data_IF_935368083622
#
_entry.id   IF_935368083622
#
_cell.length_a   1.000
_cell.length_b   1.000
_cell.length_c   1.000
_cell.angle_alpha   90.00
_cell.angle_beta   90.00
_cell.angle_gamma   90.00
#
_symmetry.space_group_name_H-M   'P 1'
#
loop_
_entity.id
_entity.type
_entity.pdbx_description
1 polymer ?
#
# COMPACT_ATOMS: atom_id res chain seq x y z
N UNK A 1 -3.84 11.24 18.49
CA UNK A 1 -4.94 12.37 18.96
C UNK A 1 -5.02 11.54 20.39
N UNK A 2 -5.70 10.60 20.95
CA UNK A 2 -6.01 9.95 21.99
C UNK A 2 -5.13 9.71 22.96
N UNK A 3 -3.66 9.48 22.12
CA UNK A 3 -2.55 8.96 23.18
C UNK A 3 -2.61 10.77 23.99
N UNK A 4 -2.15 11.54 23.33
CA UNK A 4 -1.78 12.60 24.01
C UNK A 4 -2.86 13.19 25.02
N UNK A 5 -4.32 12.84 24.54
CA UNK A 5 -5.00 13.24 25.86
C UNK A 5 -5.22 12.18 27.06
N UNK A 6 -4.91 11.09 26.43
CA UNK A 6 -4.32 9.71 27.57
C UNK A 6 -2.78 10.58 28.49
N UNK A 7 -2.00 11.07 27.58
CA UNK A 7 -1.13 11.43 28.49
C UNK A 7 -1.47 12.91 29.66
N UNK A 8 -2.21 13.97 28.85
CA UNK A 8 -2.60 14.92 29.62
C UNK A 8 -3.22 14.02 30.82
N UNK A 9 -4.53 13.75 30.77
CA UNK A 9 -5.53 13.27 31.81
C UNK A 9 -4.77 12.77 33.40
N UNK A 10 -3.62 12.02 32.67
CA UNK A 10 -2.73 10.70 33.84
C UNK A 10 -1.56 12.86 34.15
N UNK A 11 -1.59 13.45 34.09
CA UNK A 11 -1.19 14.91 34.55
C UNK A 11 -2.12 15.55 35.79
N UNK A 12 -3.77 15.27 35.23
CA UNK A 12 -4.54 15.78 36.14
C UNK A 12 -5.41 15.11 37.37
N UNK A 13 -4.69 13.63 37.63
CA UNK A 13 -4.79 12.84 38.95
C UNK A 13 -4.13 11.64 38.60
N UNK A 14 -3.84 11.12 39.92
CA UNK A 14 -3.29 9.69 39.92
C UNK A 14 -4.58 8.62 39.47
N UNK A 15 -5.73 8.85 39.76
CA UNK A 15 -7.30 8.16 39.34
C UNK A 15 -7.46 7.91 38.27
N UNK A 16 -6.47 8.67 37.12
CA UNK A 16 -6.37 8.53 35.61
C UNK A 16 -5.19 6.92 34.76
N UNK A 17 -4.65 6.90 36.03
CA UNK A 17 -3.42 5.88 35.84
C UNK A 17 -3.67 4.66 35.29
N UNK A 18 -5.05 4.27 34.76
CA UNK A 18 -5.57 3.25 33.76
C UNK A 18 -4.93 3.78 32.42
N UNK A 19 -5.31 5.29 32.15
CA UNK A 19 -5.03 5.48 30.67
C UNK A 19 -3.20 5.50 30.36
N UNK A 20 -2.45 5.12 31.46
CA UNK A 20 -1.29 4.03 30.87
C UNK A 20 -0.96 3.36 29.83
N UNK A 21 -2.39 2.49 29.56
CA UNK A 21 -2.62 1.18 28.88
C UNK A 21 -2.33 1.81 27.33
N UNK A 22 -2.91 2.71 26.98
CA UNK A 22 -2.91 3.44 25.66
C UNK A 22 -1.47 4.12 25.43
N UNK A 23 -0.40 4.12 26.13
CA UNK A 23 0.85 3.69 25.84
C UNK A 23 1.80 2.61 25.59
N UNK A 24 1.11 1.99 25.24
CA UNK A 24 1.47 0.03 24.53
C UNK A 24 0.96 0.56 23.28
N UNK A 25 1.84 0.30 22.20
CA UNK A 25 1.84 0.28 20.69
C UNK A 25 0.89 -0.83 20.56
N UNK A 26 0.72 -2.02 21.03
CA UNK A 26 0.27 -3.44 20.68
C UNK A 26 -1.60 -3.11 21.03
N UNK A 27 -1.83 -2.46 22.14
CA UNK A 27 -2.98 -1.64 22.73
C UNK A 27 -3.53 -0.97 21.29
N UNK A 28 -2.67 -0.13 21.35
CA UNK A 28 -3.52 1.00 20.10
C UNK A 28 -3.54 0.16 18.57
N UNK A 29 -2.72 -0.50 18.56
CA UNK A 29 -2.55 -1.08 17.34
C UNK A 29 -4.08 -1.98 17.30
N UNK A 30 -3.99 -3.06 18.07
CA UNK A 30 -5.67 -3.42 17.95
C UNK A 30 -7.05 -2.67 18.36
N UNK A 31 -6.87 -1.28 19.14
CA UNK A 31 -7.74 -0.21 18.95
C UNK A 31 -8.13 0.17 17.59
N UNK A 32 -6.87 0.45 16.70
CA UNK A 32 -7.12 0.81 15.39
C UNK A 32 -7.94 0.52 14.48
N UNK A 33 -7.14 -0.95 14.52
CA UNK A 33 -7.96 -2.05 13.77
C UNK A 33 -9.42 -1.46 14.08
N UNK A 34 -9.75 -2.27 15.36
CA UNK A 34 -11.58 -2.29 15.33
C UNK A 34 -12.14 -0.71 15.35
N UNK A 35 -11.70 0.23 15.24
CA UNK A 35 -12.02 1.50 15.11
C UNK A 35 -12.14 1.79 13.13
N UNK A 36 -11.28 1.50 13.11
CA UNK A 36 -11.42 1.49 11.42
C UNK A 36 -12.39 0.00 10.94
N UNK A 37 -11.93 -0.83 11.23
CA UNK A 37 -13.38 -2.10 10.99
C UNK A 37 -14.75 -1.28 11.34
N UNK A 38 -14.91 -0.61 12.12
CA UNK A 38 -16.33 -0.43 12.79
C UNK A 38 -16.78 1.01 11.99
N UNK A 39 -15.79 1.59 11.62
CA UNK A 39 -15.79 3.01 10.90
C UNK A 39 -16.75 2.72 9.40
N UNK A 40 -15.45 1.31 9.02
CA UNK A 40 -16.21 1.02 7.29
C UNK A 40 -17.32 0.31 7.59
N UNK A 41 -17.51 -0.63 8.18
CA UNK A 41 -18.92 -1.48 8.41
C UNK A 41 -20.49 -0.20 8.37
N UNK A 42 -20.18 0.52 9.44
CA UNK A 42 -20.95 1.82 9.56
C UNK A 42 -21.32 2.60 8.54
N UNK A 43 -20.21 2.76 8.01
CA UNK A 43 -20.24 3.82 6.99
C UNK A 43 -20.48 3.45 5.66
N UNK A 44 -20.08 2.04 5.81
CA UNK A 44 -20.20 1.42 4.16
C UNK A 44 -21.74 1.21 3.69
N UNK A 45 -22.72 1.14 4.43
CA UNK A 45 -23.96 1.20 3.77
C UNK A 45 -24.52 2.38 3.20
N UNK A 46 -23.72 3.54 4.11
CA UNK A 46 -24.40 5.23 3.66
C UNK A 46 -23.31 5.58 2.59
N UNK A 47 -21.92 4.85 2.40
CA UNK A 47 -21.66 5.22 1.49
C UNK A 47 -21.88 4.49 -0.02
N UNK A 48 -21.61 3.56 0.04
CA UNK A 48 -22.52 2.42 -1.42
C UNK A 48 -23.88 3.72 -1.33
N UNK A 49 -24.49 3.61 -0.83
CA UNK A 49 -25.91 4.32 -1.71
C UNK A 49 -25.54 5.72 -2.05
N UNK A 50 -24.87 6.16 -1.44
CA UNK A 50 -24.48 7.82 -1.81
C UNK A 50 -23.86 7.24 -3.27
N UNK A 51 -22.95 6.64 -3.69
CA UNK A 51 -22.24 6.35 -5.03
C UNK A 51 -23.11 5.86 -6.03
N UNK A 52 -24.57 5.08 -5.65
CA UNK A 52 -25.74 4.13 -6.25
C UNK A 52 -26.66 5.53 -6.97
N UNK A 53 -26.45 6.16 -5.99
CA UNK A 53 -27.20 7.81 -6.43
C UNK A 53 -27.03 8.68 -7.15
N UNK A 54 -25.20 8.40 -7.14
CA UNK A 54 -24.75 9.58 -8.24
C UNK A 54 -24.51 8.71 -9.23
N UNK A 55 -24.47 7.74 -9.69
CA UNK A 55 -24.89 6.66 -10.73
C UNK A 55 -23.74 6.28 -11.35
N UNK A 56 -22.92 6.07 -10.18
CA UNK A 56 -20.79 6.50 -10.05
C UNK A 56 -21.00 4.63 -10.46
N UNK A 57 -21.68 3.97 -11.27
CA UNK A 57 -21.28 2.34 -12.35
C UNK A 57 -19.79 2.02 -12.98
N UNK A 58 -19.55 1.36 -12.91
CA UNK A 58 -18.55 0.88 -13.82
C UNK A 58 -18.86 1.15 -15.58
N UNK A 59 -18.59 1.90 -16.19
CA UNK A 59 -18.76 1.81 -17.60
C UNK A 59 -18.10 0.14 -18.23
N UNK A 60 -19.00 -0.61 -18.62
CA UNK A 60 -18.89 -2.09 -19.26
C UNK A 60 -17.80 -1.80 -20.68
N UNK A 61 -16.29 -2.14 -20.87
CA UNK A 61 -15.97 -2.33 -21.56
C UNK A 61 -16.47 -3.16 -22.87
N UNK A 62 -16.14 -2.86 -24.32
CA UNK A 62 -17.10 -3.80 -25.14
C UNK A 62 -16.33 -5.47 -25.26
N UNK A 63 -15.34 -5.12 -24.73
CA UNK A 63 -14.26 -6.64 -24.70
C UNK A 63 -14.26 -6.97 -23.31
N UNK A 64 -15.67 -6.99 -22.34
CA UNK A 64 -15.86 -8.01 -21.07
C UNK A 64 -16.33 -9.07 -21.30
N UNK A 65 -15.78 -9.83 -20.35
CA UNK A 65 -16.30 -11.14 -20.68
C UNK A 65 -18.09 -11.29 -20.18
N UNK A 66 -18.54 -11.94 -20.39
CA UNK A 66 -20.45 -12.25 -20.63
C UNK A 66 -20.47 -12.32 -18.87
N UNK A 67 -19.76 -12.73 -17.87
CA UNK A 67 -20.00 -12.99 -16.80
C UNK A 67 -19.22 -11.28 -16.03
N UNK A 68 -19.37 -10.16 -16.88
CA UNK A 68 -18.94 -8.94 -15.95
C UNK A 68 -19.99 -7.90 -16.12
N UNK A 69 -21.20 -8.75 -17.68
CA UNK A 69 -22.36 -8.34 -17.55
C UNK A 69 -23.01 -7.73 -16.37
N UNK A 70 -23.30 -9.02 -15.70
CA UNK A 70 -24.01 -9.04 -14.07
C UNK A 70 -23.93 -7.83 -13.37
N UNK A 71 -22.24 -7.33 -13.11
CA UNK A 71 -22.00 -6.61 -12.36
C UNK A 71 -22.01 -5.15 -12.93
N UNK A 72 -22.80 -4.80 -14.09
CA UNK A 72 -23.28 -3.44 -14.89
C UNK A 72 -24.21 -2.72 -13.65
N UNK A 73 -23.94 -1.70 -13.32
CA UNK A 73 -24.54 -0.94 -11.71
C UNK A 73 -23.69 -1.06 -10.72
N UNK A 74 -22.50 -1.92 -10.36
CA UNK A 74 -21.98 -2.06 -9.61
C UNK A 74 -21.49 -0.50 -8.96
N UNK A 75 -21.43 -0.03 -7.70
CA UNK A 75 -20.60 1.16 -7.86
C UNK A 75 -19.28 1.08 -7.88
N UNK A 76 -18.66 1.77 -8.06
CA UNK A 76 -16.81 1.89 -8.30
C UNK A 76 -16.64 3.55 -6.75
N UNK A 77 -15.16 3.51 -6.75
CA UNK A 77 -14.67 4.35 -5.86
C UNK A 77 -14.71 4.32 -4.49
N UNK A 78 -15.20 2.79 -4.00
CA UNK A 78 -15.51 2.28 -3.01
C UNK A 78 -13.75 2.56 -1.39
N UNK A 79 -12.94 2.42 -2.89
CA UNK A 79 -12.17 3.16 -1.84
C UNK A 79 -11.79 4.64 -0.84
N UNK A 80 -12.39 5.06 -1.43
CA UNK A 80 -12.79 6.76 -0.56
C UNK A 80 -13.18 6.01 1.09
N UNK A 81 -14.12 4.63 1.37
CA UNK A 81 -14.22 4.26 2.15
C UNK A 81 -13.22 3.58 3.22
N UNK A 82 -11.94 3.04 2.13
CA UNK A 82 -11.41 2.59 2.78
C UNK A 82 -10.35 3.61 3.57
N UNK A 83 -9.37 4.53 2.82
CA UNK A 83 -9.07 5.64 2.90
C UNK A 83 -9.53 6.14 4.38
N UNK A 84 -10.65 6.82 4.14
CA UNK A 84 -11.18 7.60 5.42
C UNK A 84 -11.06 6.51 6.47
N UNK A 85 -11.84 5.20 6.65
CA UNK A 85 -11.29 4.46 8.00
C UNK A 85 -10.07 4.24 8.05
N UNK A 86 -8.86 3.90 7.31
CA UNK A 86 -7.55 4.32 7.65
C UNK A 86 -6.94 5.84 8.55
N UNK A 87 -7.39 6.66 7.55
CA UNK A 87 -6.80 8.01 8.47
C UNK A 87 -7.37 8.40 9.53
N UNK A 88 -8.72 8.29 9.58
CA UNK A 88 -9.37 8.99 11.05
C UNK A 88 -8.93 7.92 12.00
N UNK A 89 -8.66 6.47 11.81
CA UNK A 89 -8.19 5.44 13.18
C UNK A 89 -6.74 5.47 12.57
N UNK A 90 -6.07 6.24 11.91
CA UNK A 90 -4.79 6.39 12.50
C UNK A 90 -4.55 7.98 13.10
N UNK A 91 -5.29 8.87 12.96
CA UNK A 91 -5.31 10.06 13.56
C UNK A 91 -5.68 10.35 15.10
N UNK A 92 -6.98 8.70 15.23
CA UNK A 92 -7.08 8.41 16.60
C UNK A 92 -5.76 8.11 17.58
N UNK A 93 -5.09 7.03 16.97
CA UNK A 93 -4.72 6.28 18.10
C UNK A 93 -3.14 6.25 17.75
N UNK A 94 -2.30 6.53 16.41
CA UNK A 94 -1.01 6.82 16.18
C UNK A 94 -0.39 8.25 17.14
N UNK A 95 0.80 8.67 17.18
CA UNK A 95 1.60 9.53 17.67
C UNK A 95 1.43 10.39 16.45
N UNK A 96 0.61 11.83 16.82
CA UNK A 96 0.73 11.87 15.61
C UNK A 96 2.31 13.16 15.70
N UNK A 97 3.29 13.10 16.48
CA UNK A 97 4.35 13.61 16.66
C UNK A 97 5.52 12.85 15.88
N UNK A 98 5.22 11.46 15.39
CA UNK A 98 5.90 10.90 14.57
C UNK A 98 6.11 11.36 13.05
N UNK A 99 7.05 11.27 12.44
CA UNK A 99 7.12 11.87 10.67
C UNK A 99 6.55 10.62 9.70
N UNK A 100 6.86 9.47 10.45
CA UNK A 100 6.38 8.25 9.57
C UNK A 100 4.99 8.04 9.08
N UNK A 101 4.51 8.66 10.27
CA UNK A 101 3.22 8.03 10.46
C UNK A 101 2.22 9.49 9.31
N UNK A 102 2.74 10.56 9.06
CA UNK A 102 2.71 11.76 8.15
C UNK A 102 3.08 11.41 7.05
N UNK A 103 4.21 10.66 6.93
CA UNK A 103 4.83 10.81 5.37
C UNK A 103 3.99 9.25 4.76
N UNK A 104 3.67 8.38 5.43
CA UNK A 104 2.79 7.35 5.00
C UNK A 104 1.15 7.86 4.61
N UNK A 105 0.90 8.60 5.76
CA UNK A 105 -0.61 9.24 5.40
C UNK A 105 -0.50 10.32 4.32
N UNK A 106 0.29 10.83 4.22
CA UNK A 106 0.02 12.32 2.93
C UNK A 106 0.83 11.13 1.69
N UNK A 107 1.14 9.85 1.81
CA UNK A 107 1.47 9.34 0.46
C UNK A 107 0.37 8.42 0.01
N UNK A 108 -0.33 7.75 0.98
CA UNK A 108 -1.79 7.15 0.53
C UNK A 108 -2.60 8.13 0.28
N UNK A 109 -2.88 9.43 0.65
CA UNK A 109 -3.70 10.32 0.79
C UNK A 109 -3.17 10.89 -0.67
N UNK A 110 -2.32 11.15 -1.15
CA UNK A 110 -1.86 11.65 -2.43
C UNK A 110 -2.25 10.66 -3.95
N UNK A 111 -1.85 9.59 -3.43
CA UNK A 111 -2.18 8.49 -4.41
C UNK A 111 -3.46 8.29 -4.52
N UNK A 112 -4.05 8.29 -3.50
CA UNK A 112 -5.53 8.20 -3.51
C UNK A 112 -6.44 9.14 -4.21
N UNK A 113 -5.78 10.75 -4.20
CA UNK A 113 -6.60 11.95 -4.48
C UNK A 113 -6.49 11.68 -6.15
N UNK A 114 -5.45 10.97 -6.69
CA UNK A 114 -5.10 10.74 -8.46
C UNK A 114 -6.06 9.72 -8.66
N UNK A 115 -6.30 8.47 -7.74
CA UNK A 115 -6.95 7.73 -8.01
C UNK A 115 -8.50 8.38 -8.37
N UNK A 116 -8.77 9.13 -7.43
CA UNK A 116 -9.97 10.10 -7.13
C UNK A 116 -10.41 10.67 -8.27
N UNK A 117 -9.16 11.45 -8.84
CA UNK A 117 -9.65 12.50 -10.01
C UNK A 117 -9.36 11.53 -11.26
N UNK A 118 -8.89 10.29 -11.20
CA UNK A 118 -9.39 9.57 -12.28
C UNK A 118 -10.88 8.85 -12.73
N UNK A 119 -11.20 8.64 -11.36
CA UNK A 119 -12.73 7.64 -11.48
C UNK A 119 -13.28 9.05 -11.46
N UNK A 120 -13.36 9.59 -10.55
CA UNK A 120 -14.23 10.69 -10.80
C UNK A 120 -14.60 11.11 -12.64
N UNK A 121 -13.51 11.54 -13.79
CA UNK A 121 -13.42 11.70 -14.99
C UNK A 121 -13.97 10.93 -15.28
N UNK A 122 -13.67 9.50 -15.16
CA UNK A 122 -14.70 7.75 -15.86
C UNK A 122 -16.29 8.10 -15.19
N UNK A 123 -16.35 8.34 -14.33
CA UNK A 123 -17.72 8.24 -13.87
C UNK A 123 -18.77 9.10 -14.05
N UNK A 124 -17.84 10.50 -13.94
CA UNK A 124 -18.85 11.58 -13.31
C UNK A 124 -19.18 12.91 -14.63
N UNK A 125 -18.09 12.70 -15.11
CA UNK A 125 -17.75 13.61 -16.00
C UNK A 125 -18.21 12.54 -17.34
N UNK A 126 -18.02 11.64 -17.55
CA UNK A 126 -18.41 10.20 -18.59
C UNK A 126 -17.37 10.37 -19.51
N UNK A 127 -16.40 10.38 -19.23
CA UNK A 127 -15.29 10.40 -19.83
C UNK A 127 -14.55 9.12 -19.79
N UNK A 128 -14.96 8.12 -20.94
CA UNK A 128 -14.38 6.42 -20.61
C UNK A 128 -12.87 6.04 -20.73
N UNK A 129 -11.83 7.40 -21.01
CA UNK A 129 -10.49 7.35 -21.05
C UNK A 129 -9.86 7.61 -19.57
N UNK A 130 -10.94 8.54 -18.77
CA UNK A 130 -10.39 9.07 -17.48
C UNK A 130 -9.21 10.36 -17.34
N UNK A 131 -8.00 10.04 -16.89
CA UNK A 131 -7.04 10.53 -16.87
C UNK A 131 -6.16 10.28 -17.41
N UNK A 132 -5.64 11.07 -18.43
CA UNK A 132 -4.41 10.50 -19.37
C UNK A 132 -3.44 9.91 -18.74
N UNK A 133 -3.12 8.79 -18.94
CA UNK A 133 -1.95 7.35 -18.29
C UNK A 133 -0.49 8.64 -18.43
N UNK A 134 -0.39 9.56 -18.98
CA UNK A 134 1.18 10.46 -18.84
C UNK A 134 0.92 11.31 -17.25
N UNK A 135 -0.52 12.21 -17.35
CA UNK A 135 -0.68 13.03 -16.30
C UNK A 135 -0.50 12.27 -15.16
N UNK A 136 -1.47 10.62 -14.91
CA UNK A 136 -1.25 10.03 -13.96
C UNK A 136 0.04 9.88 -13.28
N UNK A 137 1.11 9.69 -14.19
CA UNK A 137 2.10 8.73 -14.21
C UNK A 137 2.84 10.15 -13.98
N UNK A 138 2.74 11.14 -14.10
CA UNK A 138 3.60 12.82 -13.87
C UNK A 138 3.45 12.87 -12.06
N UNK A 139 1.91 12.57 -12.01
CA UNK A 139 1.64 13.21 -10.62
C UNK A 139 2.05 12.00 -9.69
N UNK A 140 2.10 10.69 -10.14
CA UNK A 140 2.77 9.59 -8.77
C UNK A 140 4.26 9.71 -9.17
N UNK A 141 4.92 10.20 -9.97
CA UNK A 141 5.88 10.32 -9.93
C UNK A 141 6.47 11.38 -8.86
N UNK A 142 5.88 12.40 -9.02
CA UNK A 142 6.30 13.38 -8.11
C UNK A 142 6.06 13.35 -6.61
N UNK A 143 4.62 12.82 -6.14
CA UNK A 143 4.76 12.38 -4.89
C UNK A 143 5.60 11.44 -4.58
N UNK A 144 5.88 10.40 -5.27
CA UNK A 144 6.96 9.06 -5.09
C UNK A 144 8.64 9.93 -5.05
N UNK A 145 8.73 10.53 -5.73
CA UNK A 145 10.03 11.54 -5.29
C UNK A 145 10.22 12.18 -4.55
N UNK A 146 9.01 13.16 -4.15
CA UNK A 146 9.24 13.64 -3.18
C UNK A 146 9.00 12.90 -1.89
N UNK A 147 8.34 11.76 -1.48
CA UNK A 147 8.53 10.86 -0.76
C UNK A 147 9.95 10.12 -0.46
N UNK A 148 10.76 9.91 -1.63
CA UNK A 148 11.70 9.25 -1.33
C UNK A 148 13.06 10.75 -1.13
N UNK A 149 12.84 11.49 -1.18
CA UNK A 149 13.53 12.80 -0.85
C UNK A 149 13.69 12.71 0.48
N UNK A 150 12.04 12.88 0.80
CA UNK A 150 11.96 12.85 2.60
C UNK A 150 12.41 11.76 2.78
N UNK A 151 12.27 10.43 2.42
CA UNK A 151 12.84 9.03 3.48
C UNK A 151 14.04 9.09 3.46
N UNK A 152 14.87 9.57 2.66
CA UNK A 152 16.18 8.86 2.74
C UNK A 152 17.27 9.39 3.77
N UNK A 153 16.60 10.85 3.67
CA UNK A 153 17.23 11.96 5.45
C UNK A 153 16.56 11.22 6.56
N UNK A 154 15.14 11.27 6.49
CA UNK A 154 14.54 10.51 7.67
C UNK A 154 14.74 9.54 8.17
N UNK A 155 15.06 8.44 7.51
CA UNK A 155 15.66 7.39 7.79
C UNK A 155 16.97 6.94 8.42
N UNK A 156 17.79 8.06 8.27
CA UNK A 156 19.18 8.36 8.68
C UNK A 156 19.72 9.21 10.06
N UNK A 157 18.36 9.79 10.41
CA UNK A 157 17.70 10.31 11.72
C UNK A 157 16.65 10.25 12.23
N UNK A 158 16.74 10.40 13.97
CA UNK A 158 15.55 10.68 14.70
C UNK A 158 15.03 11.98 14.85
N UNK A 159 15.72 12.91 14.75
CA UNK A 159 15.11 14.59 15.00
C UNK A 159 14.29 15.22 13.49
N UNK A 160 13.14 15.33 13.65
CA UNK A 160 12.88 16.22 11.82
C UNK A 160 14.00 17.61 12.02
N UNK A 161 14.01 18.11 13.04
CA UNK A 161 15.39 19.23 12.73
C UNK A 161 16.61 18.96 11.98
N UNK A 162 17.41 17.79 12.13
CA UNK A 162 18.42 17.35 11.75
C UNK A 162 18.23 16.99 10.14
N UNK A 163 16.95 16.39 9.97
CA UNK A 163 16.69 15.54 8.28
C UNK A 163 17.09 17.37 7.58
N UNK A 164 16.52 18.25 7.75
CA UNK A 164 16.58 19.53 7.28
C UNK A 164 18.30 19.89 7.28
N UNK A 165 19.03 19.65 8.43
CA UNK A 165 20.00 19.95 8.58
C UNK A 165 21.09 19.09 7.56
N UNK A 166 20.61 17.76 7.53
CA UNK A 166 21.40 17.19 6.35
C UNK A 166 21.15 17.10 5.34
N UNK A 167 20.35 17.61 4.99
CA UNK A 167 19.60 17.36 3.34
C UNK A 167 20.76 19.20 3.11
N UNK A 168 20.54 20.12 3.96
CA UNK A 168 21.30 21.31 3.45
C UNK A 168 22.70 20.88 3.22
N UNK A 169 23.38 19.93 4.42
CA UNK A 169 24.70 19.71 4.81
C UNK A 169 25.23 18.72 3.25
N UNK A 170 24.15 17.70 3.11
CA UNK A 170 24.72 17.50 1.41
C UNK A 170 24.67 18.12 0.45
N UNK A 171 23.68 19.33 0.55
CA UNK A 171 23.89 19.99 -0.94
C UNK A 171 25.10 20.61 -0.54
N UNK A 172 25.38 21.29 0.23
CA UNK A 172 26.63 22.17 0.24
C UNK A 172 27.98 21.55 -0.01
N UNK A 173 27.69 19.93 0.58
CA UNK A 173 28.98 18.97 0.30
C UNK A 173 29.08 18.82 -1.13
N UNK A 174 28.22 19.36 -2.40
CA UNK A 174 28.48 19.14 -3.36
C UNK A 174 27.80 17.62 -3.67
N UNK A 175 26.46 16.90 -3.15
CA UNK A 175 25.78 15.54 -3.58
C UNK A 175 26.94 14.42 -3.00
N UNK A 176 27.69 15.03 -1.95
CA UNK A 176 28.54 13.82 -1.40
C UNK A 176 27.43 12.55 -0.93
N UNK A 177 27.97 11.28 -1.80
CA UNK A 177 27.15 9.87 -1.99
C UNK A 177 27.35 9.20 -0.38
N UNK A 178 27.99 9.90 0.56
CA UNK A 178 28.26 9.07 2.01
C UNK A 178 27.60 9.57 2.60
N UNK A 179 26.87 10.62 2.35
CA UNK A 179 25.78 10.90 2.85
C UNK A 179 24.11 10.71 2.87
N UNK A 180 23.51 10.64 3.69
CA UNK A 180 23.20 9.86 4.55
C UNK A 180 23.65 8.58 4.99
N UNK A 181 24.69 7.60 5.74
CA UNK A 181 25.44 6.48 5.90
C UNK A 181 24.60 5.51 5.54
N UNK A 182 23.58 5.62 5.79
CA UNK A 182 22.26 4.28 6.15
C UNK A 182 21.40 4.10 5.24
N UNK A 183 21.56 4.47 4.20
CA UNK A 183 20.65 4.50 2.91
C UNK A 183 21.18 2.54 2.05
N UNK A 184 21.05 1.67 2.53
CA UNK A 184 21.04 0.69 1.94
C UNK A 184 20.44 -0.36 1.46
N UNK A 185 20.31 -1.49 0.41
CA UNK A 185 19.58 -1.87 0.27
C UNK A 185 19.93 -3.61 1.20
N UNK A 186 18.88 -3.91 2.37
CA UNK A 186 18.83 -5.14 2.67
C UNK A 186 18.39 -6.74 2.21
N UNK A 187 19.42 -7.40 2.01
CA UNK A 187 19.38 -8.87 1.22
C UNK A 187 18.47 -9.61 2.47
N UNK A 188 17.34 -10.46 1.87
CA UNK A 188 16.75 -11.07 2.67
C UNK A 188 17.34 -12.34 2.79
N UNK A 189 17.73 -13.46 3.85
CA UNK A 189 17.72 -14.60 4.22
C UNK A 189 19.62 -14.51 4.16
N UNK A 190 20.11 -13.37 3.99
CA UNK A 190 21.57 -13.07 4.03
C UNK A 190 22.11 -12.26 5.16
N UNK A 191 23.02 -12.80 6.00
CA UNK A 191 23.14 -11.77 7.33
C UNK A 191 24.20 -11.07 6.94
N UNK A 192 24.19 -9.94 7.60
CA UNK A 192 24.20 -8.82 7.30
C UNK A 192 25.25 -7.80 6.23
N UNK A 193 24.74 -8.40 4.90
CA UNK A 193 25.15 -8.05 3.35
C UNK A 193 24.19 -6.72 3.54
N UNK A 194 24.21 -5.76 3.52
CA UNK A 194 23.62 -4.23 3.07
C UNK A 194 24.15 -3.85 2.16
N UNK A 195 23.41 -3.58 0.67
CA UNK A 195 24.51 -3.10 -0.21
C UNK A 195 23.95 -1.61 -0.31
N UNK A 196 25.28 -0.84 -0.04
CA UNK A 196 25.20 1.03 -0.20
C UNK A 196 24.60 1.22 -1.23
N UNK A 197 23.09 1.90 -1.46
CA UNK A 197 22.50 2.43 -2.58
C UNK A 197 23.42 4.05 -2.57
N UNK A 198 23.93 4.54 -1.74
CA UNK A 198 23.97 6.15 -1.33
C UNK A 198 22.27 7.12 -1.79
N UNK A 199 22.58 8.83 -1.77
CA UNK A 199 21.18 8.86 -1.86
C UNK A 199 20.74 8.84 -2.94
N UNK A 200 21.27 9.02 -4.28
CA UNK A 200 20.77 8.39 -5.54
C UNK A 200 20.07 7.32 -5.92
N UNK A 201 20.43 6.14 -5.30
CA UNK A 201 20.16 4.79 -5.78
C UNK A 201 19.38 4.50 -4.41
N UNK A 202 19.10 4.77 -3.08
CA UNK A 202 18.09 4.51 -2.49
C UNK A 202 16.75 5.45 -3.12
N UNK A 203 16.93 6.66 -3.54
CA UNK A 203 15.98 7.88 -4.01
C UNK A 203 15.14 6.83 -5.39
N UNK A 204 15.87 6.33 -6.63
CA UNK A 204 15.56 5.50 -7.50
C UNK A 204 14.48 4.16 -7.13
N UNK A 205 15.09 3.69 -6.07
CA UNK A 205 14.60 2.60 -5.06
C UNK A 205 13.33 2.75 -4.78
N UNK A 206 13.57 3.87 -3.85
CA UNK A 206 12.15 4.01 -3.25
C UNK A 206 11.01 4.50 -4.12
N UNK A 207 11.49 5.40 -5.01
CA UNK A 207 10.65 5.11 -6.26
C UNK A 207 10.18 4.78 -6.38
N UNK A 208 10.78 3.53 -7.26
CA UNK A 208 10.32 2.35 -8.12
C UNK A 208 9.36 1.60 -6.89
N UNK A 209 9.59 1.60 -5.66
CA UNK A 209 8.89 0.65 -5.01
C UNK A 209 7.59 0.98 -4.45
N UNK A 210 7.15 2.44 -4.47
CA UNK A 210 6.69 3.26 -4.23
C UNK A 210 5.64 3.27 -5.79
N UNK A 211 5.80 3.37 -6.53
CA UNK A 211 5.10 3.49 -7.56
C UNK A 211 4.96 2.34 -8.64
N UNK A 212 5.69 1.51 -8.37
CA UNK A 212 5.38 0.17 -8.70
C UNK A 212 4.28 -0.48 -8.21
N UNK A 213 4.70 -0.45 -6.54
CA UNK A 213 4.04 -1.47 -5.90
C UNK A 213 2.13 -0.53 -6.67
N UNK A 214 1.78 0.80 -6.05
CA UNK A 214 0.40 1.48 -6.77
C UNK A 214 0.10 1.01 -7.26
N UNK A 215 0.90 0.57 -8.95
CA UNK A 215 0.33 -0.01 -9.90
C UNK A 215 0.24 -1.36 -9.64
N UNK A 216 0.75 -2.09 -9.06
CA UNK A 216 0.82 -3.65 -9.57
C UNK A 216 -0.19 -3.16 -8.26
N UNK A 217 -0.82 -3.21 -7.45
CA UNK A 217 -2.38 -3.51 -6.37
C UNK A 217 -3.32 -2.57 -7.64
N UNK A 218 -3.62 -2.11 -8.32
CA UNK A 218 -4.30 -1.34 -9.22
C UNK A 218 -4.65 -2.27 -10.37
N UNK A 219 -3.64 -2.82 -11.16
CA UNK A 219 -3.29 -3.34 -12.11
C UNK A 219 -4.21 -4.98 -11.38
N UNK A 220 -3.79 -5.70 -10.35
CA UNK A 220 -4.74 -6.79 -9.38
C UNK A 220 -6.23 -6.69 -9.39
N UNK A 221 -6.60 -5.23 -9.01
CA UNK A 221 -7.77 -4.49 -8.65
C UNK A 221 -9.05 -5.24 -9.79
N UNK A 222 -8.85 -6.63 -10.70
CA UNK A 222 -10.06 -7.02 -11.50
C UNK A 222 -10.90 -7.76 -11.24
N UNK A 223 -11.11 -8.41 -10.02
CA UNK A 223 -11.87 -9.06 -9.81
C UNK A 223 -12.27 -9.42 -7.99
N UNK A 224 -13.74 -9.68 -7.86
CA UNK A 224 -14.68 -9.16 -6.46
C UNK A 224 -13.39 -9.41 -5.73
N UNK A 225 -12.89 -8.78 -4.60
CA UNK A 225 -12.08 -9.25 -3.33
C UNK A 225 -10.63 -10.18 -3.47
N UNK A 226 -10.20 -9.77 -4.95
CA UNK A 226 -9.00 -10.25 -5.27
C UNK A 226 -8.17 -9.51 -5.10
N UNK A 227 -7.83 -7.99 -4.95
CA UNK A 227 -6.93 -6.99 -4.56
C UNK A 227 -7.12 -7.05 -2.77
N UNK A 228 -8.06 -6.67 -2.27
CA UNK A 228 -7.82 -6.14 -0.91
C UNK A 228 -7.76 -7.26 0.09
N UNK A 229 -7.74 -8.80 0.02
CA UNK A 229 -7.23 -9.39 0.84
C UNK A 229 -5.48 -9.49 0.85
N UNK A 230 -4.98 -9.70 -0.20
CA UNK A 230 -3.48 -9.37 -0.29
C UNK A 230 -2.97 -8.45 0.58
N UNK A 231 -3.88 -7.13 0.10
CA UNK A 231 -3.04 -5.97 0.85
C UNK A 231 -3.22 -6.07 2.43
N UNK A 232 -4.30 -6.64 2.99
CA UNK A 232 -4.69 -6.88 4.48
C UNK A 232 -3.46 -8.16 4.84
N UNK A 233 -2.89 -8.91 4.33
CA UNK A 233 -1.76 -10.30 4.61
C UNK A 233 -0.67 -9.58 4.40
N UNK A 234 -0.40 -8.70 3.46
CA UNK A 234 0.91 -8.20 3.23
C UNK A 234 1.18 -7.00 4.37
N UNK A 235 0.42 -6.33 4.19
CA UNK A 235 0.23 -4.92 5.31
C UNK A 235 0.39 -5.22 6.90
N UNK A 236 -0.35 -6.66 7.14
CA UNK A 236 -0.56 -7.36 8.23
C UNK A 236 1.20 -7.85 8.90
N UNK A 237 1.81 -8.47 7.45
CA UNK A 237 3.09 -9.13 7.89
C UNK A 237 3.96 -7.50 7.71
N UNK A 238 4.04 -6.73 7.14
CA UNK A 238 4.56 -5.42 7.24
C UNK A 238 4.69 -4.72 8.34
N UNK A 239 3.30 -5.08 9.50
CA UNK A 239 3.18 -4.72 10.27
C UNK A 239 3.69 -5.06 11.63
N UNK A 240 4.36 -6.45 11.14
CA UNK A 240 5.67 -7.25 12.49
C UNK A 240 6.60 -6.73 12.14
N UNK A 241 7.30 -6.42 10.80
CA UNK A 241 8.36 -5.94 10.46
C UNK A 241 8.52 -4.21 11.03
N UNK A 242 7.31 -3.25 11.15
CA UNK A 242 7.70 -2.09 11.65
C UNK A 242 7.84 -2.14 13.21
N UNK A 243 7.07 -3.03 14.05
CA UNK A 243 7.21 -3.34 15.15
C UNK A 243 8.57 -3.86 15.82
N UNK A 244 9.21 -4.92 15.01
CA UNK A 244 10.95 -5.20 15.62
C UNK A 244 11.45 -3.93 15.14
N UNK A 245 11.42 -3.46 13.47
CA UNK A 245 12.49 -2.65 13.49
C UNK A 245 12.65 -1.21 14.42
N UNK A 246 11.10 -1.10 15.49
CA UNK A 246 11.10 0.14 15.73
C UNK A 246 11.71 -0.12 17.58
N UNK A 247 11.71 -1.49 17.44
CA UNK A 247 11.71 -1.95 18.68
C UNK A 247 13.62 -1.98 18.82
N UNK A 248 14.33 -1.74 19.75
CA UNK A 248 15.57 -1.39 20.06
C UNK A 248 16.26 -2.99 20.55
N UNK A 249 15.45 -3.70 21.06
CA UNK A 249 15.40 -5.09 21.94
C UNK A 249 15.28 -6.13 20.66
N UNK A 250 13.84 -6.14 19.92
CA UNK A 250 13.56 -6.71 18.78
C UNK A 250 14.50 -6.61 17.59
N UNK A 251 15.08 -5.28 17.35
CA UNK A 251 15.63 -5.53 16.12
C UNK A 251 17.34 -5.22 16.36
N UNK A 252 17.59 -5.61 17.58
CA UNK A 252 18.75 -6.22 17.85
C UNK A 252 19.15 -7.76 17.81
N UNK A 253 18.15 -8.68 18.66
CA UNK A 253 18.28 -10.05 18.23
C UNK A 253 18.29 -10.45 17.46
N UNK A 254 17.10 -9.96 16.53
CA UNK A 254 17.16 -10.24 14.89
C UNK A 254 17.70 -9.85 13.94
N UNK A 255 18.98 -9.45 14.29
CA UNK A 255 19.89 -8.23 13.46
C UNK A 255 19.06 -7.64 12.42
N UNK A 256 18.12 -7.04 12.68
CA UNK A 256 17.46 -5.58 11.57
C UNK A 256 18.07 -4.70 12.17
N UNK A 257 18.28 -3.29 11.38
CA UNK A 257 17.90 -2.17 11.65
C UNK A 257 17.32 -1.65 12.45
N UNK A 258 17.68 -0.74 13.74
CA UNK A 258 17.08 -0.24 14.83
C UNK A 258 16.78 1.13 13.80
N UNK A 259 15.33 1.20 13.66
CA UNK A 259 14.68 2.52 13.15
C UNK A 259 13.80 2.50 13.88
N UNK A 260 13.90 3.70 14.44
CA UNK A 260 13.48 4.90 15.64
C UNK A 260 12.26 5.14 15.51
N UNK A 261 11.05 5.20 15.94
CA UNK A 261 9.53 5.51 15.45
C UNK A 261 9.11 4.74 14.17
N UNK A 262 9.53 4.17 13.47
CA UNK A 262 9.48 3.33 12.79
C UNK A 262 8.08 2.11 13.42
N UNK A 263 8.15 1.84 14.88
CA UNK A 263 6.77 0.90 15.33
C UNK A 263 5.74 1.72 14.81
N UNK A 264 5.27 3.05 15.47
CA UNK A 264 3.81 3.46 15.36
C UNK A 264 3.46 3.10 13.41
N UNK A 265 4.44 2.68 13.14
CA UNK A 265 3.39 2.22 11.31
C UNK A 265 2.78 0.98 11.69
N UNK A 266 2.75 -0.15 12.77
CA UNK A 266 1.97 -1.23 13.10
C UNK A 266 0.65 -0.50 13.62
N UNK A 267 0.57 0.79 14.20
CA UNK A 267 -1.04 1.46 14.20
C UNK A 267 -1.86 1.80 12.68
N UNK A 268 -0.74 1.79 11.59
CA UNK A 268 -1.31 2.55 10.38
C UNK A 268 -1.74 0.78 9.65
N UNK A 269 -1.12 -0.01 9.94
CA UNK A 269 -1.19 -1.59 9.02
C UNK A 269 -2.18 -2.09 9.63
N UNK A 270 -2.37 -1.86 11.46
CA UNK A 270 -3.43 -2.07 11.53
C UNK A 270 -4.86 -1.39 11.25
N UNK A 271 -5.07 -0.29 11.05
CA UNK A 271 -6.40 0.34 10.58
C UNK A 271 -6.28 -0.04 9.02
N UNK A 272 -5.29 -0.40 8.59
CA UNK A 272 -5.22 -0.90 7.04
C UNK A 272 -5.86 -2.27 6.74
N UNK A 273 -5.59 -3.40 7.87
CA UNK A 273 -6.34 -4.22 8.02
C UNK A 273 -7.34 -4.55 8.61
N UNK A 274 -8.01 -3.71 9.27
CA UNK A 274 -9.48 -3.29 9.66
C UNK A 274 -10.31 -3.02 8.84
N UNK A 275 -9.51 -1.67 7.95
CA UNK A 275 -10.43 -1.15 6.84
C UNK A 275 -10.79 -2.02 5.60
N UNK A 276 -9.48 -2.54 5.76
CA UNK A 276 -9.51 -3.60 4.34
C UNK A 276 -10.94 -5.25 4.55
N UNK A 277 -10.64 -5.55 6.19
CA UNK A 277 -11.48 -6.07 5.79
C UNK A 277 -13.09 -5.61 6.12
N UNK A 278 -13.57 -4.64 6.69
CA UNK A 278 -14.82 -3.85 6.51
C UNK A 278 -15.01 -3.42 5.02
N UNK A 279 -14.37 -3.42 4.24
CA UNK A 279 -14.46 -3.23 2.89
C UNK A 279 -14.57 -4.51 2.33
N UNK A 280 -13.81 -5.93 2.49
CA UNK A 280 -14.00 -6.90 1.81
C UNK A 280 -15.23 -7.13 2.25
N UNK A 281 -15.88 -7.08 3.34
CA UNK A 281 -17.35 -7.31 3.45
C UNK A 281 -18.39 -7.06 2.49
N UNK A 282 -18.15 -5.93 2.13
CA UNK A 282 -19.26 -5.54 0.52
C UNK A 282 -18.61 -5.64 -0.42
N UNK A 283 -17.37 -6.28 -0.51
CA UNK A 283 -16.48 -6.47 -1.84
C UNK A 283 -16.31 -7.83 -2.24
N UNK A 284 -16.90 -8.99 -1.51
CA UNK A 284 -16.50 -10.14 -1.56
C UNK A 284 -17.38 -10.40 -2.51
N UNK A 285 -17.34 -11.75 -3.21
CA UNK A 285 -18.52 -11.99 -4.46
C UNK A 285 -19.97 -12.41 -4.04
N UNK A 286 -20.94 -11.63 -4.83
CA UNK A 286 -20.96 -11.01 -5.35
C UNK A 286 -20.89 -9.06 -4.95
N UNK A 287 -19.75 -8.79 -5.41
CA UNK A 287 -19.93 -7.17 -4.80
C UNK A 287 -20.35 -6.17 -4.99
N UNK A 288 -20.87 -5.86 -4.26
CA UNK A 288 -21.95 -4.41 -4.09
C UNK A 288 -20.66 -2.83 -4.27
N UNK A 289 -19.61 -3.00 -4.06
CA UNK A 289 -18.93 -2.20 -4.34
C UNK A 289 -17.41 -2.48 -4.94
N UNK A 290 -17.08 -1.80 -5.94
CA UNK A 290 -15.60 -1.77 -6.11
C UNK A 290 -14.70 -0.70 -5.44
N UNK A 291 -13.45 -1.31 -5.46
CA UNK A 291 -12.70 -0.16 -4.63
C UNK A 291 -12.03 0.53 -5.80
N UNK A 292 -12.27 0.78 -6.69
CA UNK A 292 -11.38 1.51 -8.03
C UNK A 292 -10.14 2.14 -7.50
N UNK A 293 -9.82 2.77 -8.79
CA UNK A 293 -8.49 3.60 -8.74
C UNK A 293 -7.76 4.18 -7.45
N UNK A 294 -9.03 4.50 -6.71
CA UNK A 294 -9.03 5.51 -5.17
C UNK A 294 -8.33 4.80 -4.37
N UNK A 295 -8.58 3.46 -4.29
CA UNK A 295 -8.28 2.64 -3.34
C UNK A 295 -6.65 1.64 -3.68
N UNK A 296 -7.00 1.14 -4.73
CA UNK A 296 -5.69 0.27 -5.26
C UNK A 296 -4.46 1.36 -5.56
N UNK A 297 -4.45 2.37 -5.82
CA UNK A 297 -3.33 3.26 -6.02
C UNK A 297 -2.80 3.71 -4.49
N UNK A 298 -3.78 4.09 -3.77
CA UNK A 298 -3.65 4.20 -2.01
C UNK A 298 -2.51 3.14 -1.57
N UNK A 299 -3.44 1.85 -1.74
CA UNK A 299 -3.35 0.84 -0.31
C UNK A 299 -1.92 0.73 -1.09
N UNK A 300 -1.45 0.18 -2.53
CA UNK A 300 -0.18 -0.11 -3.22
C UNK A 300 0.94 0.89 -2.72
N UNK A 301 0.49 2.41 -2.82
CA UNK A 301 1.72 3.13 -2.48
C UNK A 301 1.87 3.27 -1.07
N UNK A 302 0.77 2.96 -0.10
CA UNK A 302 1.01 2.19 1.73
C UNK A 302 1.91 1.59 1.67
N UNK A 303 1.84 0.47 1.06
CA UNK A 303 2.54 -1.07 1.38
C UNK A 303 4.03 -0.26 0.97
N UNK A 304 4.10 -0.09 -0.64
CA UNK A 304 5.60 0.60 -0.98
C UNK A 304 6.37 1.37 0.01
N UNK A 305 5.39 2.80 0.69
CA UNK A 305 6.11 3.07 1.55
C UNK A 305 6.88 2.73 2.95
N UNK A 306 5.30 1.99 3.28
CA UNK A 306 6.11 1.42 4.54
C UNK A 306 7.21 0.11 4.54
N UNK A 307 7.26 -0.35 3.29
CA UNK A 307 8.48 -1.52 3.26
C UNK A 307 9.71 -1.08 3.02
N UNK A 308 9.89 0.71 2.15
CA UNK A 308 10.81 1.23 1.84
C UNK A 308 11.41 1.64 3.93
N UNK A 309 10.60 2.25 4.45
CA UNK A 309 10.98 2.89 5.52
C UNK A 309 11.58 1.72 6.86
N UNK A 310 10.95 0.19 6.91
CA UNK A 310 11.47 -0.91 7.51
C UNK A 310 12.75 -1.46 6.94
N UNK A 311 12.94 -0.75 5.62
CA UNK A 311 13.95 -1.59 4.78
C UNK A 311 13.68 -2.95 4.68
N UNK A 312 12.58 -3.63 4.16
CA UNK A 312 12.30 -4.46 3.51
C UNK A 312 11.21 -4.61 2.36
N UNK A 313 12.24 -3.44 0.87
CA UNK A 313 11.84 -3.61 -0.25
C UNK A 313 11.99 -4.82 -0.65
N UNK A 314 13.09 -5.78 -1.08
CA UNK A 314 12.43 -7.37 -1.85
C UNK A 314 11.74 -8.09 -0.56
N UNK A 315 11.51 -8.32 0.44
CA UNK A 315 10.81 -8.78 1.19
C UNK A 315 9.29 -8.32 0.95
N UNK A 316 8.93 -6.86 0.51
CA UNK A 316 7.61 -6.56 -0.03
C UNK A 316 7.64 -7.60 -1.63
N UNK A 317 8.74 -6.96 -2.28
CA UNK A 317 8.29 -8.00 -3.67
C UNK A 317 8.24 -9.28 -3.31
N UNK A 318 8.43 -10.04 -2.48
CA UNK A 318 8.15 -11.87 -2.24
C UNK A 318 6.91 -11.75 -1.43
N UNK A 319 6.24 -11.53 -0.48
CA UNK A 319 5.42 -11.03 0.21
C UNK A 319 4.25 -10.86 -0.45
N UNK A 320 4.32 -9.41 -1.35
CA UNK A 320 3.54 -9.32 -2.96
C UNK A 320 3.12 -9.93 -3.98
N UNK A 321 4.25 -11.03 -4.44
CA UNK A 321 4.52 -11.44 -5.24
C UNK A 321 3.59 -11.67 -6.00
N UNK A 322 1.84 -11.89 -6.19
CA UNK A 322 0.57 -12.00 -6.79
C UNK A 322 0.88 -10.65 -7.74
N UNK A 323 1.12 -9.48 -7.05
CA UNK A 323 1.21 -8.35 -7.50
C UNK A 323 2.01 -7.95 -8.33
N UNK A 324 3.43 -8.14 -7.87
CA UNK A 324 4.55 -8.41 -9.32
C UNK A 324 3.92 -9.43 -10.43
N UNK A 325 3.93 -10.42 -9.92
CA UNK A 325 3.47 -11.59 -11.35
C UNK A 325 2.09 -10.72 -12.18
N UNK A 326 0.82 -10.83 -11.41
CA UNK A 326 0.16 -9.15 -12.23
C UNK A 326 0.62 -8.76 -13.24
N UNK A 327 1.42 -8.00 -12.31
CA UNK A 327 2.07 -6.42 -13.19
C UNK A 327 3.23 -6.90 -14.43
N UNK A 328 3.79 -8.41 -14.19
CA UNK A 328 4.94 -8.86 -14.99
C UNK A 328 4.06 -9.40 -16.27
N UNK A 329 2.84 -9.85 -16.04
CA UNK A 329 2.69 -10.46 -16.53
C UNK A 329 1.79 -9.52 -18.05
N UNK A 330 1.34 -8.15 -17.85
CA UNK A 330 1.04 -7.10 -18.59
C UNK A 330 2.32 -6.73 -19.14
N UNK A 331 3.34 -6.61 -18.67
CA UNK A 331 3.99 -6.01 -19.00
C UNK A 331 4.88 -6.93 -19.92
N UNK A 332 4.75 -8.19 -20.06
CA UNK A 332 5.36 -9.24 -21.04
C UNK A 332 4.61 -9.34 -22.26
N UNK A 333 3.40 -9.05 -21.59
CA UNK A 333 2.08 -9.51 -22.76
C UNK A 333 2.60 -8.12 -24.01
N UNK A 334 2.49 -6.48 -23.49
CA UNK A 334 2.38 -5.89 -24.49
C UNK A 334 3.80 -5.62 -25.06
N UNK A 335 5.11 -6.45 -24.46
CA UNK A 335 6.43 -6.07 -25.24
C UNK A 335 5.96 -7.22 -26.41
N UNK A 336 5.62 -8.51 -25.99
CA UNK A 336 5.76 -9.68 -26.99
C UNK A 336 4.61 -8.89 -27.97
N UNK A 337 3.60 -8.35 -27.67
CA UNK A 337 2.75 -8.59 -28.68
C UNK A 337 2.84 -6.98 -29.62
N UNK A 338 3.78 -5.69 -29.03
CA UNK A 338 4.66 -4.71 -29.41
C UNK A 338 5.67 -5.76 -30.99
N UNK A 339 6.68 -6.45 -30.20
CA UNK A 339 8.03 -7.02 -30.67
C UNK A 339 7.23 -8.27 -31.72
N UNK A 340 5.81 -9.06 -31.58
CA UNK A 340 5.58 -10.16 -33.04
C UNK A 340 4.98 -9.16 -33.94
N UNK A 341 4.33 -7.99 -33.82
CA UNK A 341 3.81 -6.59 -34.58
C UNK A 341 4.85 -6.06 -35.42
N UNK A 342 5.77 -5.92 -35.09
CA UNK A 342 6.99 -5.11 -35.67
C UNK A 342 7.84 -6.21 -36.30
N UNK A 343 7.96 -7.73 -35.94
CA UNK A 343 8.74 -8.26 -36.64
C UNK A 343 8.15 -9.13 -38.14
N UNK A 344 6.87 -9.76 -37.21
CA UNK A 344 5.53 -10.58 -38.59
C UNK A 344 4.83 -9.98 -38.76
N UNK A 345 4.50 -8.16 -38.81
CA UNK A 345 3.51 -7.80 -39.60
C UNK A 345 2.28 -7.94 -38.48
N UNK A 346 1.78 -8.73 -37.25
CA UNK A 346 0.91 -9.39 -36.98
C UNK A 346 1.03 -9.65 -35.58
N UNK A 347 0.21 -9.03 -34.38
CA UNK A 347 0.49 -8.95 -33.28
C UNK A 347 -0.19 -10.43 -32.26
N UNK A 348 0.97 -11.28 -31.67
CA UNK A 348 0.87 -12.33 -30.75
C UNK A 348 0.72 -12.28 -29.60
N UNK A 349 -0.34 -12.72 -28.59
CA UNK A 349 -0.75 -12.90 -27.53
C UNK A 349 0.00 -13.83 -27.20
N UNK A 350 1.01 -13.87 -25.88
CA UNK A 350 1.63 -14.47 -24.82
C UNK A 350 0.55 -14.89 -24.31
N UNK A 351 -0.39 -14.30 -23.37
CA UNK A 351 -1.25 -15.08 -22.44
C UNK A 351 -2.75 -15.00 -23.09
N UNK A 352 -3.49 -15.89 -22.70
CA UNK A 352 -4.89 -15.72 -23.73
C UNK A 352 -5.18 -14.10 -23.13
N UNK A 353 -5.28 -13.26 -21.71
CA UNK A 353 -5.45 -12.13 -21.45
C UNK A 353 -4.30 -11.88 -20.45
N UNK A 354 -3.96 -10.86 -20.37
CA UNK A 354 -3.09 -9.57 -19.44
C UNK A 354 -4.15 -8.67 -18.44
N UNK A 355 -4.09 -9.05 -17.22
CA UNK A 355 -3.39 -9.52 -15.91
C UNK A 355 -3.68 -11.01 -16.09
N UNK A 356 -2.80 -12.03 -15.64
CA UNK A 356 -3.16 -13.21 -15.13
C UNK A 356 -4.68 -13.62 -14.77
N UNK A 357 -4.95 -13.04 -13.64
CA UNK A 357 -6.11 -13.43 -13.32
C UNK A 357 -7.48 -13.70 -14.34
N UNK A 358 -7.14 -12.65 -15.26
CA UNK A 358 -8.17 -12.93 -16.74
C UNK A 358 -7.73 -14.20 -17.17
N UNK A 359 -6.36 -14.40 -17.91
CA UNK A 359 -5.58 -15.73 -18.63
C UNK A 359 -6.46 -16.91 -17.78
N UNK A 360 -6.43 -17.30 -16.60
CA UNK A 360 -7.22 -18.16 -15.43
C UNK A 360 -8.72 -18.24 -15.92
N UNK A 361 -9.47 -17.36 -16.17
CA UNK A 361 -11.26 -17.31 -16.20
C UNK A 361 -11.39 -17.82 -17.57
N UNK A 362 -10.34 -17.34 -18.73
CA UNK A 362 -10.92 -17.43 -19.61
C UNK A 362 -9.70 -18.83 -20.38
N UNK A 363 -9.08 -19.62 -19.23
CA UNK A 363 -8.58 -21.04 -19.06
C UNK A 363 -10.04 -21.62 -18.45
N UNK A 364 -11.23 -21.03 -18.03
CA UNK A 364 -12.27 -22.22 -17.45
C UNK A 364 -12.18 -22.08 -15.82
N UNK A 365 -11.32 -21.49 -15.01
CA UNK A 365 -11.44 -21.26 -14.01
C UNK A 365 -12.70 -20.16 -13.62
N UNK A 366 -13.30 -19.98 -12.54
CA UNK A 366 -14.63 -19.86 -12.10
C UNK A 366 -13.32 -18.40 -10.99
N UNK A 367 -14.38 -17.64 -11.27
CA UNK A 367 -13.39 -15.97 -10.37
C UNK A 367 -13.68 -16.26 -8.94
N UNK A 368 -14.04 -16.95 -8.17
CA UNK A 368 -14.08 -17.28 -7.24
C UNK A 368 -12.65 -18.17 -6.83
N UNK A 369 -12.79 -18.75 -7.53
CA UNK A 369 -11.25 -20.11 -7.43
C UNK A 369 -10.43 -19.07 -7.99
N UNK A 370 -10.45 -18.33 -8.62
CA UNK A 370 -8.86 -18.16 -8.95
C UNK A 370 -8.66 -16.86 -7.69
N UNK A 371 -9.60 -15.92 -7.50
CA UNK A 371 -9.12 -15.28 -6.06
C UNK A 371 -8.73 -15.96 -4.70
N UNK A 372 -9.63 -17.32 -4.49
CA UNK A 372 -9.40 -17.90 -3.22
C UNK A 372 -7.67 -18.65 -3.08
N UNK A 373 -7.39 -19.17 -4.40
CA UNK A 373 -5.86 -19.56 -4.77
C UNK A 373 -5.10 -18.47 -4.82
N UNK A 374 -5.71 -16.79 -5.31
CA UNK A 374 -4.40 -16.16 -4.89
C UNK A 374 -4.09 -15.57 -3.49
N UNK A 375 -5.01 -15.69 -2.99
CA UNK A 375 -5.33 -15.33 -1.58
C UNK A 375 -4.53 -16.38 -0.88
N UNK A 376 -4.81 -17.66 -1.17
CA UNK A 376 -3.78 -19.10 -0.29
C UNK A 376 -2.20 -18.52 -0.68
N UNK A 377 -1.75 -18.47 -2.19
CA UNK A 377 -0.76 -18.25 -2.73
C UNK A 377 0.30 -16.88 -2.56
N UNK A 378 -0.48 -15.66 -1.39
CA UNK A 378 -0.24 -14.83 -0.85
C UNK A 378 0.33 -14.79 0.28
N UNK A 379 -1.12 -15.60 0.98
CA UNK A 379 -0.76 -16.35 2.59
C UNK A 379 0.99 -17.28 2.45
N UNK A 380 1.10 -18.12 1.38
CA UNK A 380 2.40 -18.49 1.67
C UNK A 380 3.47 -17.94 1.44
N UNK A 381 3.53 -16.94 0.63
CA UNK A 381 4.46 -15.84 0.25
C UNK A 381 4.51 -14.70 1.81
N UNK A 382 3.37 -14.57 2.01
CA UNK A 382 3.68 -13.86 3.90
C UNK A 382 4.89 -14.44 5.05
N UNK A 383 3.91 -15.79 4.70
CA UNK A 383 4.49 -17.05 5.59
C UNK A 383 6.28 -17.14 5.25
N UNK A 384 6.59 -16.83 3.85
CA UNK A 384 7.81 -16.76 3.41
C UNK A 384 8.53 -15.42 3.88
N UNK A 385 8.21 -14.31 3.50
CA UNK A 385 8.53 -13.47 3.90
C UNK A 385 8.90 -13.02 5.60
N UNK A 386 7.70 -13.48 6.31
CA UNK A 386 8.14 -13.93 7.81
C UNK A 386 9.07 -14.64 7.98
N UNK A 387 9.08 -15.79 7.59
CA UNK A 387 10.65 -16.25 7.90
C UNK A 387 12.12 -15.62 7.83
N UNK A 388 12.30 -14.89 6.84
CA UNK A 388 13.37 -13.23 7.12
C UNK A 388 13.70 -13.17 8.24
N UNK A 389 12.34 -13.06 9.20
CA UNK A 389 12.97 -12.70 10.48
C UNK A 389 13.88 -13.39 11.26
N UNK A 390 14.05 -14.81 11.09
CA UNK A 390 14.73 -15.27 11.68
C UNK A 390 16.24 -15.95 10.93
N UNK A 391 15.50 -16.39 9.53
CA UNK A 391 16.79 -16.83 8.36
C UNK A 391 17.65 -16.08 8.40
N UNK A 392 18.17 -15.01 9.23
CA UNK A 392 19.02 -13.70 8.94
C UNK A 392 20.32 -14.54 9.37
#
# INVERSE_FOLDING_TARGET
MLLNLAQWLQTLSPEFSYFRAFQYLTLRAVMAAMTALLIGLIAGPFVIRRLIALKIGQPIREYAMQTHLSKSGTPTMGGVLIILSIGVSTLLWADLTNRFVWIVLIVTLGFGTIGWADDWRKVVLKDPEGMRSRDKYMWQSAIGLLAALWLVFSISESSNMRVLELFVSWVRSGFDVNLPPKAGLLLPFVKEVSYPLGVFGFVILTYLVIVGSSNAVNLTDGLDGLAIMPVIMVGSALGVFTYVTGSAVYSKYLLFPHIPGSGELLIFCAAMAGAGLAFLWFNTHPAQVFMGDVGALALGAALGTIAVIVRQDIVLAIMGGIYVVEALSVMLQVVFFKYTKRRFGTGRRLFKMAPLHHHFEKSGWKETQVVVRFWIVTMLLCMVGLSTLKLR
#
